data_IF_339549095810
#
_entry.id   IF_339549095810
#
_cell.length_a   1.000
_cell.length_b   1.000
_cell.length_c   1.000
_cell.angle_alpha   90.00
_cell.angle_beta   90.00
_cell.angle_gamma   90.00
#
_symmetry.space_group_name_H-M   'P 1'
#
loop_
_entity.id
_entity.type
_entity.pdbx_description
1 polymer ?
#
# COMPACT_ATOMS: atom_id res chain seq x y z
N UNK A 1 10.97 -47.31 -0.69
CA UNK A 1 10.69 -46.63 -2.05
C UNK A 1 10.02 -45.08 -1.13
N UNK A 2 9.66 -45.22 -0.05
CA UNK A 2 8.59 -44.17 0.37
C UNK A 2 9.18 -42.95 1.37
N UNK A 3 10.61 -42.97 1.13
CA UNK A 3 11.35 -41.82 1.96
C UNK A 3 11.29 -40.60 1.33
N UNK A 4 11.46 -41.00 -0.27
CA UNK A 4 11.71 -40.10 -1.26
C UNK A 4 10.93 -39.55 -1.70
N UNK A 5 9.46 -40.19 -1.83
CA UNK A 5 8.57 -39.50 -1.98
C UNK A 5 8.10 -38.33 -1.04
N UNK A 6 8.32 -38.92 -0.02
CA UNK A 6 7.80 -38.03 1.11
C UNK A 6 8.71 -36.40 1.17
N UNK A 7 10.50 -36.17 0.81
CA UNK A 7 11.44 -35.66 0.68
C UNK A 7 10.48 -34.82 -0.59
N UNK A 8 9.73 -35.25 -1.49
CA UNK A 8 10.13 -34.40 -2.93
C UNK A 8 8.43 -33.66 -2.29
N UNK A 9 7.58 -33.71 -1.66
CA UNK A 9 6.51 -33.73 -1.04
C UNK A 9 6.39 -32.46 -0.55
N UNK A 10 7.32 -32.57 0.80
CA UNK A 10 7.93 -32.04 1.65
C UNK A 10 8.76 -30.18 1.38
N UNK A 11 9.35 -30.44 0.28
CA UNK A 11 9.54 -29.52 -0.96
C UNK A 11 8.91 -29.03 -1.02
N UNK A 12 7.91 -29.72 -2.23
CA UNK A 12 6.67 -28.99 -2.70
C UNK A 12 6.06 -28.00 -1.91
N UNK A 13 5.35 -28.67 -0.82
CA UNK A 13 4.92 -27.61 -0.06
C UNK A 13 5.46 -26.41 0.47
N UNK A 14 6.38 -26.52 0.82
CA UNK A 14 7.56 -25.37 1.64
C UNK A 14 7.69 -24.50 0.08
N UNK A 15 7.36 -24.84 -1.11
CA UNK A 15 8.15 -23.93 -2.33
C UNK A 15 6.23 -22.96 -2.29
N UNK A 16 5.24 -24.07 -1.98
CA UNK A 16 3.85 -23.60 -1.87
C UNK A 16 3.55 -22.22 -1.12
N UNK A 17 3.96 -22.51 0.03
CA UNK A 17 4.13 -21.62 1.21
C UNK A 17 4.76 -20.58 0.95
N UNK A 18 5.93 -20.52 0.42
CA UNK A 18 6.83 -19.41 0.04
C UNK A 18 6.00 -18.41 -1.13
N UNK A 19 5.49 -19.01 -2.37
CA UNK A 19 4.92 -18.59 -2.97
C UNK A 19 2.91 -18.02 -2.52
N UNK A 20 2.81 -18.61 -1.85
CA UNK A 20 1.34 -18.07 -1.29
C UNK A 20 1.45 -16.70 -0.32
N UNK A 21 3.18 -16.52 0.12
CA UNK A 21 3.62 -15.54 1.04
C UNK A 21 4.43 -14.53 0.25
N UNK A 22 4.82 -14.59 -0.61
CA UNK A 22 5.07 -13.53 -1.93
C UNK A 22 3.32 -12.93 -2.62
N UNK A 23 2.65 -13.95 -2.52
CA UNK A 23 1.41 -13.58 -3.12
C UNK A 23 0.49 -12.64 -2.14
N UNK A 24 1.01 -12.81 -0.79
CA UNK A 24 -0.17 -12.32 0.11
C UNK A 24 0.96 -10.88 0.54
N UNK A 25 1.64 -11.00 0.17
CA UNK A 25 2.57 -9.73 0.85
C UNK A 25 2.44 -8.76 -0.52
N UNK A 26 2.18 -9.05 -1.88
CA UNK A 26 1.91 -8.19 -2.87
C UNK A 26 0.89 -7.75 -3.05
N UNK A 27 -0.70 -8.62 -2.57
CA UNK A 27 -1.73 -8.41 -2.21
C UNK A 27 -1.85 -7.04 -1.18
N UNK A 28 -1.08 -7.14 0.01
CA UNK A 28 -1.07 -6.10 0.81
C UNK A 28 -1.17 -4.47 0.61
N UNK A 29 0.16 -4.37 -0.77
CA UNK A 29 0.23 -3.03 -1.12
C UNK A 29 -0.63 -2.33 -2.10
N UNK A 30 -1.73 -3.47 -2.67
CA UNK A 30 -2.43 -2.98 -3.35
C UNK A 30 -3.99 -2.06 -2.58
N UNK A 31 -3.42 -1.43 -2.04
CA UNK A 31 -4.78 -0.72 -1.32
C UNK A 31 -4.85 0.25 -2.64
N UNK A 32 -5.96 0.77 -2.86
CA UNK A 32 -6.43 1.46 -3.95
C UNK A 32 -7.58 2.57 -3.17
N UNK A 33 -7.10 3.48 -3.27
CA UNK A 33 -7.57 4.68 -2.21
C UNK A 33 -8.60 5.45 -3.19
N UNK A 34 -10.08 6.07 -2.83
CA UNK A 34 -10.93 6.79 -3.55
C UNK A 34 -10.10 7.75 -4.13
N UNK A 35 -9.92 8.33 -5.18
CA UNK A 35 -9.54 9.84 -6.23
C UNK A 35 -9.36 10.90 -4.90
N UNK A 36 -10.47 11.15 -4.13
CA UNK A 36 -10.82 12.60 -3.23
C UNK A 36 -9.58 12.04 -1.97
N UNK A 37 -9.41 11.01 -1.42
CA UNK A 37 -8.48 10.91 -0.50
C UNK A 37 -6.77 10.83 -1.14
N UNK A 38 -6.66 10.59 -1.98
CA UNK A 38 -5.24 10.20 -2.86
C UNK A 38 -5.20 12.15 -3.13
N UNK A 39 -6.05 12.57 -3.45
CA UNK A 39 -5.86 14.42 -4.18
C UNK A 39 -6.01 15.19 -2.93
N UNK A 40 -6.22 14.47 -1.45
CA UNK A 40 -6.54 15.12 -0.15
C UNK A 40 -4.80 15.50 0.55
N UNK A 41 -4.47 13.95 0.13
CA UNK A 41 -3.17 13.35 0.41
C UNK A 41 -1.90 14.57 -0.15
N UNK A 42 -1.98 14.39 -1.15
CA UNK A 42 -1.35 15.25 -2.26
C UNK A 42 -1.12 16.94 -2.12
N UNK A 43 -2.55 17.70 -1.61
CA UNK A 43 -2.52 18.48 -0.64
C UNK A 43 -2.02 18.96 0.26
N UNK A 44 -2.41 18.09 1.49
CA UNK A 44 -1.67 17.74 3.20
C UNK A 44 -0.39 17.75 2.39
N UNK A 45 0.47 17.24 1.86
CA UNK A 45 2.19 16.69 1.54
C UNK A 45 2.33 18.21 1.21
N UNK A 46 1.60 19.01 -0.26
CA UNK A 46 2.45 20.25 -0.25
C UNK A 46 2.78 21.56 0.60
N UNK A 47 1.37 21.41 1.58
CA UNK A 47 0.94 22.05 2.66
C UNK A 47 2.32 22.37 3.47
N UNK A 48 2.49 20.37 4.22
CA UNK A 48 3.08 20.21 5.13
C UNK A 48 4.80 21.30 4.52
N UNK A 49 5.23 20.53 2.99
CA UNK A 49 6.48 21.08 1.76
C UNK A 49 6.19 22.68 2.50
N UNK A 50 5.75 23.29 2.20
CA UNK A 50 5.68 24.82 2.21
C UNK A 50 5.80 25.15 3.43
N UNK A 51 5.03 24.46 4.55
CA UNK A 51 5.19 25.46 5.88
C UNK A 51 7.04 24.48 6.51
N UNK A 52 6.87 23.50 6.36
CA UNK A 52 8.50 23.12 6.59
C UNK A 52 9.72 23.13 5.68
N UNK A 53 10.05 23.85 4.78
CA UNK A 53 10.89 25.14 3.67
C UNK A 53 10.69 26.06 3.53
N UNK A 54 9.43 26.71 3.65
CA UNK A 54 9.11 28.36 3.42
C UNK A 54 9.59 28.44 2.16
N UNK A 55 9.41 27.26 0.84
CA UNK A 55 9.59 27.52 -0.33
C UNK A 55 8.47 26.76 -1.44
N UNK A 56 8.17 27.92 -2.23
CA UNK A 56 7.16 27.41 -3.58
C UNK A 56 7.35 26.48 -4.00
N UNK A 57 6.36 25.47 -3.62
CA UNK A 57 6.43 24.15 -4.20
C UNK A 57 6.47 23.75 -5.99
N UNK A 58 7.49 23.47 -6.48
CA UNK A 58 7.93 23.28 -8.03
C UNK A 58 6.80 21.91 -8.43
N UNK A 59 6.57 21.82 -10.15
CA UNK A 59 5.93 20.16 -10.16
C UNK A 59 6.48 18.65 -9.62
N UNK A 60 8.18 18.82 -9.20
CA UNK A 60 8.34 17.75 -8.78
C UNK A 60 8.16 17.59 -7.29
N UNK A 61 7.86 18.68 -6.31
CA UNK A 61 6.98 18.20 -5.08
C UNK A 61 6.02 17.66 -5.38
N UNK A 62 5.20 17.82 -6.17
CA UNK A 62 3.91 17.06 -6.42
C UNK A 62 3.97 15.55 -6.79
N UNK A 63 4.93 15.63 -7.92
CA UNK A 63 5.33 13.92 -7.94
C UNK A 63 5.75 13.47 -7.01
N UNK A 64 6.87 14.08 -6.54
CA UNK A 64 7.15 13.27 -4.95
C UNK A 64 5.74 13.29 -3.61
N UNK A 65 5.38 13.77 -3.56
CA UNK A 65 4.09 14.34 -2.52
C UNK A 65 3.04 12.33 -3.58
N UNK A 66 2.54 12.52 -4.70
CA UNK A 66 2.03 11.26 -5.47
C UNK A 66 2.81 9.95 -4.67
N UNK A 67 3.99 9.76 -5.18
CA UNK A 67 5.07 8.57 -4.86
C UNK A 67 5.27 8.60 -3.46
N UNK A 68 4.48 9.56 -2.60
CA UNK A 68 5.24 9.11 -1.28
C UNK A 68 6.73 9.41 -0.61
N UNK A 69 7.53 9.82 -1.73
CA UNK A 69 8.65 10.42 -1.35
C UNK A 69 8.77 11.41 -0.39
N UNK A 70 8.09 12.36 0.20
CA UNK A 70 8.63 13.48 1.34
C UNK A 70 8.92 12.55 2.77
N UNK A 71 10.16 12.89 3.20
CA UNK A 71 10.50 12.10 4.07
C UNK A 71 9.53 13.40 5.31
N UNK A 72 8.97 12.39 6.72
CA UNK A 72 8.86 12.63 7.34
C UNK A 72 7.04 13.21 7.39
N UNK A 73 6.43 13.15 6.14
CA UNK A 73 5.25 13.46 6.10
C UNK A 73 4.40 11.95 5.79
N UNK A 74 3.33 12.23 6.66
CA UNK A 74 2.71 10.95 6.94
C UNK A 74 0.88 11.27 5.99
N UNK A 75 0.27 10.96 5.31
CA UNK A 75 -0.82 11.11 5.68
C UNK A 75 -2.06 10.73 6.78
N UNK A 76 -2.53 11.47 7.40
CA UNK A 76 -3.66 11.03 8.15
C UNK A 76 -4.93 10.82 7.56
N UNK A 77 -5.55 11.18 6.69
CA UNK A 77 -6.71 11.03 5.45
C UNK A 77 -6.69 9.47 5.21
N UNK A 78 -5.45 8.81 4.76
CA UNK A 78 -5.41 7.34 4.29
C UNK A 78 -5.83 6.67 5.53
N UNK A 79 -5.26 7.44 6.53
CA UNK A 79 -5.85 6.12 8.22
C UNK A 79 -7.09 5.98 9.00
N UNK A 80 -7.44 7.47 8.53
CA UNK A 80 -8.58 7.76 9.03
C UNK A 80 -9.83 6.85 7.82
N UNK A 81 -9.61 7.08 6.39
CA UNK A 81 -10.24 6.02 5.74
C UNK A 81 -10.06 4.61 5.58
N UNK A 82 -8.98 4.10 6.10
CA UNK A 82 -8.65 2.95 6.78
C UNK A 82 -9.94 2.67 7.68
N UNK A 83 -9.47 3.32 9.21
CA UNK A 83 -10.20 3.29 9.84
C UNK A 83 -12.16 3.32 9.95
N UNK A 84 -12.19 3.89 9.04
CA UNK A 84 -13.71 3.96 8.55
C UNK A 84 -13.78 2.58 8.03
N UNK A 85 -13.63 2.11 7.11
CA UNK A 85 -13.41 0.88 6.17
C UNK A 85 -13.64 -0.42 7.10
N UNK A 86 -12.66 -0.56 8.67
CA UNK A 86 -12.99 -1.33 9.07
C UNK A 86 -14.12 -1.51 9.87
N UNK A 87 -14.58 -0.06 10.07
CA UNK A 87 -16.12 -0.24 10.67
C UNK A 87 -17.39 -0.41 10.34
N UNK A 88 -17.21 -0.28 8.61
CA UNK A 88 -17.74 -0.87 8.38
C UNK A 88 -18.05 -2.66 7.16
N UNK A 89 -18.55 -3.51 7.66
CA UNK A 89 -18.32 -4.97 7.57
C UNK A 89 -18.77 -5.09 5.76
N UNK A 90 -18.41 -4.20 4.88
CA UNK A 90 -18.88 -4.81 3.73
C UNK A 90 -18.51 -3.68 2.51
N UNK A 91 -17.34 -3.24 2.06
CA UNK A 91 -16.67 -2.79 1.29
C UNK A 91 -15.67 -4.20 0.74
N UNK A 92 -15.99 -4.85 0.50
CA UNK A 92 -15.36 -5.45 -0.91
C UNK A 92 -14.25 -4.93 -1.35
N UNK A 93 -13.13 -5.12 -1.11
CA UNK A 93 -12.21 -4.28 -1.87
C UNK A 93 -12.37 -4.76 -3.44
N UNK A 94 -12.05 -3.32 -4.36
CA UNK A 94 -12.12 -4.02 -5.72
C UNK A 94 -11.34 -4.82 -6.13
N UNK A 95 -11.28 -6.00 -6.78
CA UNK A 95 -10.53 -6.36 -7.20
C UNK A 95 -9.41 -6.00 -8.01
N UNK A 96 -8.04 -6.16 -7.60
CA UNK A 96 -6.31 -6.72 -8.39
C UNK A 96 -6.62 -6.76 -9.84
N UNK A 97 -7.59 -6.56 -10.64
CA UNK A 97 -7.40 -6.88 -11.77
C UNK A 97 -6.61 -6.28 -13.06
N UNK A 98 -5.63 -7.02 -13.33
CA UNK A 98 -4.26 -6.73 -14.21
C UNK A 98 -5.38 -6.89 -15.44
#
# INVERSE_FOLDING_TARGET
MNKMMACKRMMVLEQICVFLLILFMTLIDCKTYPRSVEEGCVCDCIYYWVNSREDVPTPSVEQMCRDGLIPDFHCDRKDEYDKALDKTPFLELPDCTL
#
